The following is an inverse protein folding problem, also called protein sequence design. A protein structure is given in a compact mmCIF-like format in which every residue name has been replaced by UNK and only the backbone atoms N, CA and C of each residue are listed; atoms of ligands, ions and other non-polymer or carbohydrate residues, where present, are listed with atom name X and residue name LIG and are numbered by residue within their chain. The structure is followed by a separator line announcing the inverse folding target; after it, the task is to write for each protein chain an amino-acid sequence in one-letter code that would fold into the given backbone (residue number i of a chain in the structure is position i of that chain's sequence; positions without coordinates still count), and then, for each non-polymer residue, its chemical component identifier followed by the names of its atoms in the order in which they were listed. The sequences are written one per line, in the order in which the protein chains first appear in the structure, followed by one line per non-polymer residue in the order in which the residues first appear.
data_IF_082207481825
#
_entry.id   IF_082207481825
#
_cell.length_a   1.000
_cell.length_b   1.000
_cell.length_c   1.000
_cell.angle_alpha   90.00
_cell.angle_beta   90.00
_cell.angle_gamma   90.00
#
_symmetry.space_group_name_H-M   'P 1'
#
loop_
_entity.id
_entity.type
_entity.pdbx_description
1 polymer ?
#
# COMPACT_ATOMS: atom_id res chain seq x y z
N UNK A 1 1.58 -2.58 8.50
CA UNK A 1 0.00 -2.50 8.48
C UNK A 1 0.12 -3.22 6.94
N UNK A 2 -0.91 -4.04 6.52
CA UNK A 2 -2.07 -5.03 5.58
C UNK A 2 -0.81 -5.95 4.44
N UNK A 3 0.47 -6.09 4.81
CA UNK A 3 1.38 -6.95 4.82
C UNK A 3 1.36 -7.97 5.72
N UNK A 4 1.40 -9.38 5.58
CA UNK A 4 0.86 -10.51 6.33
C UNK A 4 1.85 -11.70 5.79
N UNK A 5 3.03 -11.24 5.19
CA UNK A 5 4.60 -11.94 4.84
C UNK A 5 5.81 -11.78 5.27
N UNK A 6 5.77 -11.77 6.41
CA UNK A 6 7.04 -11.59 7.63
C UNK A 6 6.79 -12.22 9.08
N UNK A 7 8.18 -12.07 9.23
CA UNK A 7 7.93 -12.70 10.51
C UNK A 7 8.51 -11.94 11.91
N UNK A 8 8.16 -10.13 12.16
CA UNK A 8 7.80 -9.60 12.59
C UNK A 8 6.96 -8.96 12.96
N UNK A 9 7.29 -7.77 14.03
CA UNK A 9 5.95 -6.83 14.47
C UNK A 9 4.92 -6.48 13.09
N UNK A 10 3.91 -6.40 13.44
CA UNK A 10 2.60 -5.83 12.54
C UNK A 10 1.40 -5.97 12.58
N UNK A 11 0.16 -5.60 12.15
CA UNK A 11 -0.75 -5.00 12.47
C UNK A 11 -1.68 -6.26 12.26
N UNK A 12 -0.74 -7.26 11.23
CA UNK A 12 -1.26 -8.54 11.48
C UNK A 12 -1.63 -9.20 12.31
N UNK A 13 -0.51 -9.05 13.55
CA UNK A 13 -0.30 -9.92 15.16
C UNK A 13 -1.95 -9.66 15.82
N UNK A 14 -2.27 -8.68 15.64
CA UNK A 14 -3.26 -7.63 16.14
C UNK A 14 -4.96 -7.56 15.53
N UNK A 15 -5.35 -9.22 15.64
CA UNK A 15 -6.11 -9.60 14.68
C UNK A 15 -7.40 -8.74 15.35
N UNK A 16 -7.96 -8.87 16.42
CA UNK A 16 -8.64 -8.17 17.41
C UNK A 16 -9.19 -6.36 16.94
N UNK A 17 -8.02 -6.24 16.38
CA UNK A 17 -8.44 -4.76 16.00
C UNK A 17 -8.18 -4.95 14.81
N UNK A 18 -7.38 -5.25 14.09
CA UNK A 18 -7.40 -4.95 12.52
C UNK A 18 -8.71 -5.56 11.69
N UNK A 19 -9.41 -7.06 12.00
CA UNK A 19 -10.10 -7.84 11.36
C UNK A 19 -11.41 -6.63 11.82
N UNK A 20 -12.32 -6.09 12.79
CA UNK A 20 -13.11 -5.39 13.08
C UNK A 20 -13.13 -3.99 12.01
N UNK A 21 -11.62 -3.55 12.06
CA UNK A 21 -11.70 -2.23 11.44
C UNK A 21 -11.64 -2.66 9.96
N UNK A 22 -11.36 -3.78 8.96
CA UNK A 22 -11.42 -4.08 7.71
C UNK A 22 -12.66 -4.11 7.78
N UNK A 23 -13.79 -5.16 8.56
CA UNK A 23 -14.96 -5.53 8.07
C UNK A 23 -16.03 -3.86 8.26
N UNK A 24 -15.59 -3.28 9.23
CA UNK A 24 -16.26 -1.59 9.59
C UNK A 24 -16.11 -1.13 7.88
N UNK A 25 -14.69 -1.27 7.48
CA UNK A 25 -14.64 -0.43 5.62
C UNK A 25 -15.72 -1.19 5.21
N UNK A 26 -16.06 -2.34 5.32
CA UNK A 26 -16.69 -3.14 4.02
C UNK A 26 -18.25 -2.81 4.36
N UNK A 27 -18.95 -2.58 5.63
CA UNK A 27 -20.01 -2.28 6.32
C UNK A 27 -20.88 -1.48 5.83
N UNK A 28 -19.50 -0.43 6.13
CA UNK A 28 -19.91 0.91 5.55
C UNK A 28 -19.99 1.65 4.17
N UNK A 29 -19.27 0.36 3.07
CA UNK A 29 -18.51 1.09 2.17
C UNK A 29 -18.22 2.06 1.30
N UNK A 30 -16.86 2.29 2.70
CA UNK A 30 -16.50 3.14 2.07
C UNK A 30 -15.26 3.21 1.68
N UNK A 31 -15.60 4.28 0.05
CA UNK A 31 -14.84 3.99 -0.98
C UNK A 31 -13.32 5.05 -0.74
N UNK A 32 -12.16 5.23 -1.84
CA UNK A 32 -10.82 5.83 -1.63
C UNK A 32 -9.63 5.72 -0.89
N UNK A 33 -10.02 4.37 0.25
CA UNK A 33 -9.39 4.20 1.28
C UNK A 33 -8.02 3.56 0.55
N UNK A 34 -6.99 4.03 1.61
CA UNK A 34 -5.31 3.54 1.32
C UNK A 34 -4.53 3.74 2.78
N UNK A 35 -3.79 3.09 3.12
CA UNK A 35 -3.17 2.80 4.54
C UNK A 35 -1.60 3.52 3.55
N UNK A 36 -1.27 4.34 5.09
CA UNK A 36 0.65 4.51 4.36
C UNK A 36 1.27 3.94 5.52
N UNK A 37 2.08 3.52 5.78
CA UNK A 37 2.55 2.92 6.61
C UNK A 37 4.42 2.99 7.03
N UNK A 38 5.15 3.48 7.67
CA UNK A 38 6.75 3.37 7.47
C UNK A 38 7.30 1.90 8.30
N UNK A 39 8.14 2.23 9.24
CA UNK A 39 8.97 0.80 10.16
C UNK A 39 9.81 -0.34 9.33
N UNK A 40 9.25 -0.27 8.22
CA UNK A 40 10.19 -1.51 7.55
C UNK A 40 11.40 -1.66 6.73
N UNK A 41 12.28 -0.30 7.36
CA UNK A 41 13.27 0.34 6.61
C UNK A 41 13.52 0.23 5.21
N UNK A 42 12.25 -0.53 4.26
CA UNK A 42 12.29 -0.10 3.04
C UNK A 42 10.95 0.23 2.17
N UNK A 43 10.65 0.42 1.07
CA UNK A 43 9.53 1.21 0.42
C UNK A 43 8.88 0.14 -0.34
N UNK A 44 7.75 0.20 -0.33
CA UNK A 44 6.97 -1.20 -0.85
C UNK A 44 5.46 -0.71 -1.23
N UNK A 45 5.24 -1.00 -2.53
CA UNK A 45 3.17 -1.16 -2.64
C UNK A 45 3.04 -2.46 -1.80
N UNK A 46 1.97 -2.31 -1.29
CA UNK A 46 1.00 -3.76 -1.42
C UNK A 46 -0.43 -3.76 -2.02
N UNK A 47 -1.11 -4.17 -2.20
CA UNK A 47 -2.70 -4.84 -2.90
C UNK A 47 -2.81 -5.89 -2.31
N UNK A 48 -3.88 -5.88 -1.44
CA UNK A 48 -4.50 -6.83 -0.40
C UNK A 48 -6.29 -7.07 -1.03
N UNK A 49 -5.78 -7.89 -2.04
CA UNK A 49 -7.47 -8.20 -2.58
C UNK A 49 -8.31 -8.81 -1.70
N UNK A 50 -10.01 -8.44 -1.69
CA UNK A 50 -10.81 -8.93 -0.58
C UNK A 50 -12.17 -9.13 -1.84
N UNK A 51 -12.57 -10.30 -1.13
CA UNK A 51 -13.59 -11.00 -1.51
C UNK A 51 -14.73 -9.89 -1.95
N UNK A 52 -15.60 -9.48 -2.75
CA UNK A 52 -17.04 -8.40 -2.38
C UNK A 52 -16.42 -7.31 -2.30
N UNK A 53 -15.13 -6.71 -2.27
CA UNK A 53 -14.61 -5.27 -2.42
C UNK A 53 -13.67 -5.16 -2.93
N UNK A 54 -13.57 -3.55 -3.33
CA UNK A 54 -12.19 -3.33 -3.90
C UNK A 54 -10.84 -3.80 -3.20
N UNK A 55 -9.91 -3.75 -3.66
CA UNK A 55 -8.28 -4.54 -2.79
C UNK A 55 -8.31 -3.01 -2.39
N UNK A 56 -7.73 -2.95 -1.25
CA UNK A 56 -6.69 -2.01 -0.08
C UNK A 56 -4.91 -1.86 -0.51
N UNK A 57 -5.10 -0.76 -1.08
CA UNK A 57 -3.59 -0.52 -0.92
C UNK A 57 -2.85 -0.41 -0.09
N UNK A 58 -1.51 -0.92 0.35
CA UNK A 58 -0.86 0.01 1.52
C UNK A 58 0.39 0.46 0.85
N UNK A 59 1.01 1.55 1.23
CA UNK A 59 2.05 2.45 0.87
C UNK A 59 3.48 2.09 2.16
N UNK A 60 3.81 1.43 2.30
CA UNK A 60 5.22 1.45 3.26
C UNK A 60 6.23 2.54 2.25
N UNK A 61 6.49 3.10 3.21
CA UNK A 61 7.96 4.46 3.00
C UNK A 61 8.70 4.65 3.96
N UNK A 62 9.94 3.90 3.76
CA UNK A 62 11.14 4.29 4.60
C UNK A 62 11.96 3.57 4.29
N UNK A 63 13.29 3.54 4.72
CA UNK A 63 13.50 4.82 5.74
C UNK A 63 14.17 6.09 5.03
N UNK A 64 13.90 7.25 5.82
CA UNK A 64 14.63 8.51 5.03
C UNK A 64 15.69 8.63 5.69
N UNK A 65 16.35 8.02 7.03
CA UNK A 65 17.33 8.39 7.77
C UNK A 65 17.84 6.77 8.24
N UNK A 66 17.20 5.77 8.80
CA UNK A 66 17.57 4.62 9.43
C UNK A 66 17.93 3.95 8.62
N UNK A 67 18.46 2.99 9.03
CA UNK A 67 19.58 1.75 8.31
C UNK A 67 18.43 1.15 7.04
N UNK A 68 19.13 0.90 6.22
CA UNK A 68 18.28 -0.11 5.47
C UNK A 68 18.63 -1.57 5.39
N UNK A 69 17.83 -2.36 4.93
CA UNK A 69 18.48 -4.20 5.08
C UNK A 69 17.81 -4.36 3.24
N UNK A 70 18.49 -5.76 3.10
CA UNK A 70 18.37 -6.56 2.22
C UNK A 70 16.88 -6.74 1.88
N UNK A 71 16.37 -6.90 1.23
CA UNK A 71 14.58 -7.63 0.89
C UNK A 71 14.54 -9.07 0.75
N UNK A 72 15.93 -9.80 0.11
CA UNK A 72 15.92 -11.30 -0.04
C UNK A 72 15.88 -12.16 1.48
N UNK A 73 16.69 -11.16 2.58
CA UNK A 73 16.92 -11.81 3.86
C UNK A 73 15.08 -11.64 4.67
N UNK A 74 13.90 -10.47 4.26
CA UNK A 74 13.16 -10.36 4.57
C UNK A 74 11.91 -11.51 4.25
N UNK A 75 12.48 -11.68 2.82
CA UNK A 75 11.48 -12.47 2.22
C UNK A 75 9.98 -11.78 1.56
N UNK A 76 10.13 -10.28 1.80
CA UNK A 76 9.67 -9.37 1.33
C UNK A 76 8.90 -9.95 -0.70
N UNK A 77 10.09 -9.80 -1.20
CA UNK A 77 9.68 -10.62 -2.59
C UNK A 77 8.96 -11.67 -2.99
N UNK A 78 8.58 -12.35 -2.02
CA UNK A 78 7.56 -13.53 -1.96
C UNK A 78 6.40 -13.01 -1.60
N UNK A 79 6.02 -12.11 -0.97
CA UNK A 79 4.82 -11.12 -0.73
C UNK A 79 3.71 -11.85 -1.81
N UNK A 80 2.84 -12.32 -1.88
CA UNK A 80 1.89 -12.08 -2.95
C UNK A 80 1.22 -11.02 -2.94
N UNK A 81 0.74 -10.17 -2.09
CA UNK A 81 0.65 -8.73 -1.99
C UNK A 81 1.85 -7.75 -2.58
N UNK A 82 2.97 -8.17 -3.01
CA UNK A 82 3.92 -6.73 -3.60
C UNK A 82 3.59 -6.60 -5.11
N UNK A 83 3.22 -5.30 -4.92
CA UNK A 83 3.08 -5.14 -6.41
C UNK A 83 4.53 -4.75 -7.36
N UNK A 84 4.12 -5.26 -8.43
CA UNK A 84 5.66 -5.95 -8.98
C UNK A 84 6.66 -4.33 -9.44
N UNK A 85 7.95 -4.66 -8.98
CA UNK A 85 8.36 -3.33 -9.27
C UNK A 85 8.10 -2.28 -8.42
N UNK A 86 7.42 -2.31 -6.94
CA UNK A 86 7.50 -1.46 -6.36
C UNK A 86 8.38 -1.20 -4.73
N UNK A 87 9.21 -2.13 -5.16
CA UNK A 87 10.17 -2.70 -3.79
C UNK A 87 12.01 -1.70 -3.71
N UNK A 88 12.15 -0.96 -2.69
CA UNK A 88 12.99 -0.23 -2.72
C UNK A 88 14.02 -0.13 -1.36
N UNK A 89 15.13 -0.95 -1.36
CA UNK A 89 15.85 -1.08 -0.30
C UNK A 89 16.78 -0.33 -0.26
N UNK A 90 16.56 1.30 -0.24
CA UNK A 90 17.65 2.55 -0.14
C UNK A 90 16.90 3.74 0.41
N UNK A 91 18.08 5.12 0.93
CA UNK A 91 17.19 5.72 1.35
C UNK A 91 16.13 6.91 0.42
N UNK A 92 15.05 6.73 0.95
CA UNK A 92 13.90 7.18 0.10
C UNK A 92 12.92 8.30 1.11
N UNK A 93 11.85 8.99 -0.09
CA UNK A 93 10.58 9.38 0.73
C UNK A 93 9.59 8.89 -0.89
N UNK A 94 8.03 9.16 -0.08
CA UNK A 94 7.07 9.23 -1.15
C UNK A 94 6.45 10.85 -1.10
N UNK A 95 6.58 10.79 -2.31
CA UNK A 95 5.82 11.79 -2.65
C UNK A 95 3.94 12.08 -3.34
N UNK A 96 3.06 12.05 -2.97
CA UNK A 96 1.92 11.84 -3.34
C UNK A 96 1.12 13.00 -3.77
N UNK A 97 0.23 12.75 -5.10
CA UNK A 97 -0.16 14.41 -6.15
C UNK A 97 -1.12 13.52 -6.51
N UNK A 98 -2.46 14.52 -5.76
CA UNK A 98 -3.55 14.39 -6.60
C UNK A 98 -4.00 15.41 -7.63
N UNK A 99 -4.87 14.65 -8.74
CA UNK A 99 -4.93 15.32 -9.79
C UNK A 99 -6.65 15.12 -10.37
N UNK A 100 -6.81 15.83 -11.49
CA UNK A 100 -8.28 15.29 -11.86
C UNK A 100 -9.43 15.85 -11.67
N UNK A 101 -10.82 15.97 -12.15
CA UNK A 101 -11.86 16.28 -11.47
C UNK A 101 -12.66 15.72 -10.09
N UNK A 102 -13.36 16.05 -9.46
CA UNK A 102 -14.14 15.69 -8.41
C UNK A 102 -14.49 13.80 -8.43
N UNK A 103 -14.81 13.85 -9.21
CA UNK A 103 -15.53 12.34 -9.82
C UNK A 103 -14.55 11.58 -10.49
N UNK A 104 -13.58 12.31 -10.85
CA UNK A 104 -12.71 11.30 -11.42
C UNK A 104 -11.22 11.58 -10.90
N UNK A 105 -10.83 11.45 -9.75
CA UNK A 105 -9.36 12.03 -9.40
C UNK A 105 -8.64 10.64 -9.18
N UNK A 106 -7.39 11.00 -9.70
CA UNK A 106 -6.08 10.16 -9.66
C UNK A 106 -4.46 10.79 -8.97
N UNK A 107 -4.40 9.58 -7.99
CA UNK A 107 -3.17 9.90 -7.26
C UNK A 107 -1.92 9.43 -7.50
N UNK A 108 -1.11 10.37 -7.96
CA UNK A 108 0.24 9.80 -8.10
C UNK A 108 1.19 9.40 -7.35
N UNK A 109 1.85 8.06 -6.88
CA UNK A 109 2.74 7.94 -5.61
C UNK A 109 4.09 7.62 -6.54
N UNK A 110 4.61 9.02 -6.26
CA UNK A 110 6.59 8.91 -6.52
C UNK A 110 7.44 8.25 -5.66
N UNK A 111 8.49 7.76 -5.52
CA UNK A 111 9.53 7.20 -4.68
C UNK A 111 10.76 8.03 -4.99
N UNK A 112 11.45 8.73 -4.06
CA UNK A 112 12.31 9.35 -4.66
C UNK A 112 13.51 9.21 -3.62
N UNK A 113 14.82 9.13 -3.78
CA UNK A 113 15.72 8.75 -3.20
C UNK A 113 16.23 10.08 -2.74
N UNK A 114 17.19 10.36 -1.49
CA UNK A 114 17.37 11.21 -0.94
C UNK A 114 18.39 12.49 -1.51
N UNK A 115 18.82 11.73 -2.56
CA UNK A 115 19.61 12.46 -3.93
C UNK A 115 18.90 13.29 -4.84
N UNK A 116 17.59 13.08 -4.63
CA UNK A 116 16.61 13.36 -5.84
C UNK A 116 16.52 12.38 -6.99
N UNK A 117 17.22 11.47 -6.73
CA UNK A 117 16.75 9.91 -7.53
C UNK A 117 15.83 9.59 -7.83
N UNK A 118 14.96 9.81 -8.64
CA UNK A 118 13.82 9.01 -9.18
C UNK A 118 13.61 7.38 -8.88
N UNK A 119 12.92 6.53 -8.46
CA UNK A 119 13.15 5.25 -8.57
C UNK A 119 11.84 4.82 -9.32
N UNK A 120 10.96 5.28 -8.66
CA UNK A 120 9.71 4.71 -9.65
C UNK A 120 8.36 5.88 -9.34
N UNK A 121 7.37 6.12 -10.18
CA UNK A 121 5.86 6.39 -10.42
C UNK A 121 4.79 5.50 -10.34
N UNK A 122 4.03 5.41 -9.40
CA UNK A 122 2.91 4.52 -9.86
C UNK A 122 1.31 5.31 -10.00
N UNK A 123 0.48 4.52 -10.81
CA UNK A 123 -0.82 6.13 -10.39
C UNK A 123 -2.13 4.64 -10.09
N UNK A 124 -2.98 5.09 -9.38
CA UNK A 124 -3.98 4.64 -8.97
C UNK A 124 -5.36 5.87 -9.04
N UNK A 125 -6.32 5.33 -9.61
CA UNK A 125 -7.33 6.10 -10.26
C UNK A 125 -8.63 6.41 -9.10
N UNK A 126 -9.39 7.04 -8.55
CA UNK A 126 -10.36 6.77 -7.58
C UNK A 126 -11.17 6.06 -7.62
N UNK A 127 -11.34 5.42 -9.31
CA UNK A 127 -12.06 4.34 -9.88
C UNK A 127 -12.13 2.55 -9.41
N UNK A 128 -10.64 2.74 -9.32
CA UNK A 128 -9.88 1.25 -8.92
C UNK A 128 -10.26 1.22 -6.84
N UNK A 129 -10.91 2.19 -6.38
CA UNK A 129 -11.10 2.34 -4.31
C UNK A 129 -12.11 2.53 -4.54
N UNK A 130 -13.28 2.17 -5.69
CA UNK A 130 -14.38 2.38 -5.60
C UNK A 130 -15.56 0.47 -5.58
N UNK A 131 -16.49 0.43 -4.54
CA UNK A 131 -17.47 -0.77 -4.57
C UNK A 131 -18.50 -0.70 -6.15
N UNK A 132 -17.91 0.25 -6.76
CA UNK A 132 -18.40 0.30 -8.21
C UNK A 132 -18.21 -0.56 -9.14
N UNK A 133 -16.82 -0.96 -8.92
CA UNK A 133 -16.27 -2.17 -9.98
C UNK A 133 -16.21 -3.53 -8.87
N UNK A 134 -16.65 -3.40 -8.17
CA UNK A 134 -17.12 -5.12 -7.93
C UNK A 134 -18.53 -4.91 -8.46
N UNK A 135 -18.27 -6.07 -9.20
CA UNK A 135 -20.17 -6.26 -9.68
C UNK A 135 -20.42 -7.17 -8.88
N UNK A 136 -21.89 -7.39 -8.59
CA UNK A 136 -22.43 -8.14 -7.96
C UNK A 136 -22.07 -9.30 -8.94
N UNK A 137 -21.26 -10.56 -8.30
CA UNK A 137 -21.68 -11.70 -8.76
C UNK A 137 -22.74 -12.53 -8.02
N UNK A 138 -23.73 -13.03 -8.90
CA UNK A 138 -24.93 -13.70 -8.41
C UNK A 138 -24.50 -14.71 -7.08
#
# INVERSE_FOLDING_TARGET
MLNNHHAYEGWDKYRHERDPFLQWLDDNKIPGVMFLSGDKHHTEMLRADRPGAYPLYEMTCSPLTAGTHSSKSGGDMDNPRLVPGSLVNKHNYCKFSFSGPRNDRSLKVDVIGHEGKHYWSKQIKSSVLSYSQVSDSP
#
